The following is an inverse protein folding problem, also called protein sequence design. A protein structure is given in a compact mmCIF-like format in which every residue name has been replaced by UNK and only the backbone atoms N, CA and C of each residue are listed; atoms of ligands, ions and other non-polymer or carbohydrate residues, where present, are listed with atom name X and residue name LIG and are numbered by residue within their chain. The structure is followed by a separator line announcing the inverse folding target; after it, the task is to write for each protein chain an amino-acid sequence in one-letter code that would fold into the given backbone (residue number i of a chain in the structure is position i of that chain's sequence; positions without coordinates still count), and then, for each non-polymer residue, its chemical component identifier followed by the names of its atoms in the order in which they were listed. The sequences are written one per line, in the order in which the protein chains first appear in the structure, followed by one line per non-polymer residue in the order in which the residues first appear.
data_IF_554249777567
#
_entry.id   IF_554249777567
#
_cell.length_a   1.000
_cell.length_b   1.000
_cell.length_c   1.000
_cell.angle_alpha   90.00
_cell.angle_beta   90.00
_cell.angle_gamma   90.00
#
_symmetry.space_group_name_H-M   'P 1'
#
loop_
_entity.id
_entity.type
_entity.pdbx_description
1 polymer ?
#
# COMPACT_ATOMS: atom_id res chain seq x y z
N UNK A 1 -52.47 -11.09 22.26
CA UNK A 1 -51.75 -12.07 20.43
C UNK A 1 -50.73 -11.49 19.73
N UNK A 2 -49.64 -12.20 20.13
CA UNK A 2 -48.35 -12.19 19.99
C UNK A 2 -48.80 -13.17 18.56
N UNK A 3 -47.98 -12.21 17.50
CA UNK A 3 -47.81 -12.97 16.27
C UNK A 3 -46.04 -12.63 16.32
N UNK A 4 -45.06 -13.80 16.44
CA UNK A 4 -43.74 -13.69 16.30
C UNK A 4 -43.60 -14.53 15.03
N UNK A 5 -42.43 -13.20 14.58
CA UNK A 5 -41.54 -13.64 13.35
C UNK A 5 -40.40 -14.28 13.60
N UNK A 6 -39.97 -15.25 12.78
CA UNK A 6 -38.92 -16.65 13.42
C UNK A 6 -37.43 -15.73 13.37
N UNK A 7 -36.91 -15.93 14.46
CA UNK A 7 -35.50 -16.24 14.73
C UNK A 7 -34.50 -17.17 13.92
N UNK A 8 -34.01 -16.40 12.70
CA UNK A 8 -33.19 -16.95 12.05
C UNK A 8 -31.89 -17.07 12.90
N UNK A 9 -31.56 -18.19 13.30
CA UNK A 9 -30.13 -18.71 13.97
C UNK A 9 -29.09 -18.62 12.82
N UNK A 10 -28.06 -17.03 13.74
CA UNK A 10 -26.91 -17.32 13.16
C UNK A 10 -26.13 -18.30 13.93
N UNK A 11 -25.12 -19.61 13.38
CA UNK A 11 -24.53 -20.07 13.70
C UNK A 11 -23.17 -19.47 14.08
N UNK A 12 -23.04 -18.70 15.23
CA UNK A 12 -22.00 -18.61 15.57
C UNK A 12 -20.32 -19.77 15.73
N UNK A 13 -19.71 -19.71 14.54
CA UNK A 13 -18.52 -19.94 15.05
C UNK A 13 -17.33 -19.16 14.58
N UNK A 14 -17.49 -18.08 15.17
CA UNK A 14 -16.27 -17.57 15.52
C UNK A 14 -15.33 -18.14 16.79
N UNK A 15 -13.97 -19.09 15.77
CA UNK A 15 -13.49 -19.42 17.05
C UNK A 15 -12.73 -18.49 17.48
N UNK A 16 -12.84 -18.33 18.95
CA UNK A 16 -12.19 -17.11 20.02
C UNK A 16 -10.83 -18.11 20.53
N UNK A 17 -9.64 -18.21 19.74
CA UNK A 17 -8.30 -18.42 20.72
C UNK A 17 -7.85 -17.27 20.49
N UNK A 18 -7.81 -16.48 22.00
CA UNK A 18 -7.00 -15.57 22.38
C UNK A 18 -5.58 -15.75 21.94
N UNK A 19 -4.21 -15.42 21.76
CA UNK A 19 -3.11 -15.43 21.58
C UNK A 19 -2.43 -13.94 22.37
N UNK A 20 -2.95 -14.19 23.58
CA UNK A 20 -1.77 -13.17 24.57
C UNK A 20 -0.97 -14.07 25.05
N UNK A 21 0.08 -14.34 24.25
CA UNK A 21 1.29 -14.45 24.89
C UNK A 21 2.57 -14.13 23.76
N UNK A 22 3.64 -13.05 23.64
CA UNK A 22 4.50 -12.82 22.72
C UNK A 22 5.26 -13.74 23.30
N UNK A 23 5.82 -14.84 22.33
CA UNK A 23 6.92 -15.66 22.22
C UNK A 23 7.41 -14.94 21.49
N UNK A 24 9.08 -15.03 21.90
CA UNK A 24 10.10 -14.25 21.10
C UNK A 24 10.80 -15.80 20.44
N UNK A 25 10.42 -15.92 19.19
CA UNK A 25 11.32 -17.09 18.10
C UNK A 25 12.44 -16.53 17.63
N UNK A 26 13.81 -16.86 17.91
CA UNK A 26 15.13 -16.66 17.36
C UNK A 26 14.95 -17.28 15.80
N UNK A 27 14.75 -16.30 14.88
CA UNK A 27 14.70 -16.74 13.58
C UNK A 27 14.26 -15.00 12.67
N UNK A 28 15.28 -14.19 12.28
CA UNK A 28 14.82 -13.23 11.51
C UNK A 28 13.67 -13.48 10.41
N UNK A 29 12.68 -12.62 10.74
CA UNK A 29 11.57 -12.51 9.57
C UNK A 29 11.20 -11.21 9.94
N UNK A 30 11.51 -10.87 8.77
CA UNK A 30 11.65 -9.38 8.37
C UNK A 30 9.76 -8.84 7.60
N UNK A 31 8.94 -8.97 8.59
CA UNK A 31 7.52 -8.33 8.49
C UNK A 31 8.17 -7.15 7.94
N UNK A 32 7.44 -6.08 6.88
CA UNK A 32 7.65 -4.78 6.49
C UNK A 32 6.76 -4.43 7.22
N UNK A 33 6.72 -3.73 8.69
CA UNK A 33 6.04 -3.03 9.49
C UNK A 33 6.12 -1.42 9.37
N UNK A 34 5.69 -0.86 8.49
CA UNK A 34 5.88 0.50 8.49
C UNK A 34 5.00 1.42 9.38
N UNK A 35 5.90 1.70 10.66
CA UNK A 35 5.45 2.65 11.70
C UNK A 35 5.26 3.83 11.32
N UNK A 36 4.16 4.75 10.76
CA UNK A 36 4.09 6.11 10.77
C UNK A 36 4.02 6.50 11.96
N UNK A 37 4.45 8.16 11.66
CA UNK A 37 3.49 9.35 12.25
C UNK A 37 4.80 10.37 12.07
N UNK A 38 3.90 11.22 11.40
CA UNK A 38 3.99 12.97 11.33
C UNK A 38 5.94 13.38 10.72
N UNK A 39 5.42 14.21 9.53
CA UNK A 39 5.71 15.98 9.57
C UNK A 39 5.17 16.62 8.68
N UNK A 40 4.44 17.81 8.68
CA UNK A 40 3.79 18.30 7.69
C UNK A 40 4.66 19.44 6.92
N UNK A 41 4.31 19.70 5.76
CA UNK A 41 4.34 19.47 4.60
C UNK A 41 6.20 20.31 4.21
N UNK A 42 6.49 20.09 2.91
CA UNK A 42 7.86 19.86 2.30
C UNK A 42 9.12 19.46 3.47
N UNK A 43 10.11 18.22 2.93
CA UNK A 43 11.35 17.76 3.41
C UNK A 43 10.76 17.60 4.94
N UNK A 44 10.33 16.25 5.38
CA UNK A 44 11.59 15.55 5.91
C UNK A 44 10.79 13.70 6.00
N UNK A 45 11.60 12.69 6.46
CA UNK A 45 11.52 11.50 6.43
C UNK A 45 10.94 10.59 5.22
N UNK A 46 11.88 10.08 4.18
CA UNK A 46 12.17 8.75 3.98
C UNK A 46 12.03 8.00 5.31
N UNK A 47 10.96 7.41 5.65
CA UNK A 47 10.85 6.96 7.17
C UNK A 47 11.68 5.56 6.90
N UNK A 48 12.96 5.52 7.09
CA UNK A 48 13.25 4.33 8.45
C UNK A 48 12.80 3.09 8.71
N UNK A 49 13.14 2.71 7.59
CA UNK A 49 12.19 0.93 7.55
C UNK A 49 13.78 -0.17 7.93
N UNK A 50 14.67 0.31 8.19
CA UNK A 50 15.85 -0.55 8.37
C UNK A 50 16.41 -0.67 9.60
N UNK A 51 15.64 -0.06 10.70
CA UNK A 51 15.88 -0.12 11.88
C UNK A 51 15.99 -1.17 13.00
N UNK A 52 17.45 -1.99 12.88
CA UNK A 52 18.30 -2.37 13.77
C UNK A 52 19.67 -2.69 13.50
N UNK A 53 20.38 -2.51 12.24
CA UNK A 53 21.08 -2.35 11.57
C UNK A 53 21.54 -1.30 10.96
N UNK A 54 21.17 0.10 11.38
CA UNK A 54 21.32 1.25 10.79
C UNK A 54 21.82 2.14 11.37
N UNK A 55 21.59 1.93 12.70
CA UNK A 55 22.29 2.82 14.18
C UNK A 55 23.95 2.69 13.67
N UNK A 56 24.37 2.33 13.23
CA UNK A 56 25.81 2.18 12.57
C UNK A 56 25.94 2.70 11.05
N UNK A 57 26.10 3.93 11.05
CA UNK A 57 26.31 4.55 9.70
C UNK A 57 27.20 6.23 10.14
N UNK A 58 28.28 5.79 9.39
CA UNK A 58 29.03 7.16 9.24
C UNK A 58 28.65 7.99 8.33
N UNK A 59 28.31 9.53 8.45
CA UNK A 59 28.25 10.53 7.63
C UNK A 59 27.88 10.36 5.84
N UNK A 60 26.98 11.00 5.34
CA UNK A 60 26.35 11.57 4.65
C UNK A 60 25.49 10.52 3.78
N UNK A 61 24.13 10.85 3.39
CA UNK A 61 22.88 9.68 2.65
C UNK A 61 22.18 10.95 1.56
N UNK A 62 21.72 10.12 0.01
CA UNK A 62 21.21 10.49 -0.74
C UNK A 62 19.75 11.07 -0.37
N UNK A 63 19.77 12.58 -0.88
CA UNK A 63 18.33 12.73 -0.78
C UNK A 63 17.85 13.39 -2.03
N UNK A 64 16.32 13.29 -2.14
CA UNK A 64 15.67 13.61 -3.35
C UNK A 64 14.97 12.35 -3.92
N UNK A 65 14.32 12.66 -4.94
CA UNK A 65 13.55 11.33 -5.61
C UNK A 65 14.67 10.24 -6.19
N UNK A 66 13.99 9.11 -5.79
CA UNK A 66 15.30 8.24 -6.29
C UNK A 66 14.48 6.66 -6.12
N UNK A 67 14.53 5.81 -7.44
CA UNK A 67 14.25 4.14 -7.13
C UNK A 67 15.00 3.28 -6.28
N UNK A 68 14.35 2.39 -5.67
CA UNK A 68 15.28 1.47 -4.94
C UNK A 68 15.49 0.38 -5.78
N UNK A 69 16.25 -0.02 -5.96
CA UNK A 69 16.75 -1.24 -6.73
C UNK A 69 17.40 -2.37 -5.76
N UNK A 70 16.54 -3.59 -5.53
CA UNK A 70 16.85 -4.53 -4.80
C UNK A 70 17.50 -5.81 -6.20
N UNK A 71 17.65 -6.82 -5.38
CA UNK A 71 18.60 -7.85 -6.00
C UNK A 71 17.49 -8.72 -7.55
N UNK A 72 15.99 -8.36 -7.00
CA UNK A 72 15.00 -8.82 -7.79
C UNK A 72 14.26 -8.17 -7.63
N UNK A 73 13.61 -6.57 -7.69
CA UNK A 73 12.87 -5.97 -8.32
C UNK A 73 13.30 -4.16 -7.76
N UNK A 74 12.12 -3.88 -8.21
CA UNK A 74 12.58 -1.95 -7.72
C UNK A 74 11.06 -1.29 -7.62
N UNK A 75 11.52 -0.16 -6.31
CA UNK A 75 10.37 0.05 -5.51
C UNK A 75 10.70 1.97 -5.60
N UNK A 76 9.79 2.39 -6.23
CA UNK A 76 9.53 3.52 -6.44
C UNK A 76 8.17 4.51 -4.83
N UNK A 77 8.75 5.70 -5.15
CA UNK A 77 7.88 6.07 -3.46
C UNK A 77 6.97 7.28 -3.90
N UNK A 78 5.44 7.54 -3.83
CA UNK A 78 4.81 8.44 -3.72
C UNK A 78 4.46 9.13 -2.64
N UNK A 79 4.05 10.29 -2.56
CA UNK A 79 3.34 10.81 -1.24
C UNK A 79 1.90 11.35 -1.57
N UNK A 80 1.06 11.07 -0.84
CA UNK A 80 -0.43 11.86 -0.49
C UNK A 80 -1.13 12.37 -1.60
N UNK A 81 -1.07 13.53 -2.11
CA UNK A 81 -1.74 14.48 -2.90
C UNK A 81 -0.89 14.12 -4.15
N UNK A 82 0.31 13.61 -4.48
CA UNK A 82 1.01 13.45 -5.74
C UNK A 82 -0.01 12.48 -6.78
N UNK A 83 -0.38 11.52 -5.99
CA UNK A 83 -1.41 10.27 -6.96
C UNK A 83 -2.43 11.42 -7.41
N UNK A 84 -2.82 12.18 -6.81
CA UNK A 84 -4.01 13.04 -7.89
C UNK A 84 -3.67 14.33 -8.80
N UNK A 85 -2.24 14.69 -8.88
CA UNK A 85 -1.73 15.50 -9.80
C UNK A 85 -2.00 15.11 -11.16
N UNK A 86 -2.27 16.27 -12.17
CA UNK A 86 -2.29 16.00 -13.94
C UNK A 86 -0.80 15.28 -14.43
N UNK A 87 -0.27 15.05 -13.59
CA UNK A 87 0.81 14.33 -13.93
C UNK A 87 1.79 13.74 -13.12
N UNK A 88 1.40 12.55 -12.13
CA UNK A 88 1.80 11.88 -11.17
C UNK A 88 3.25 11.11 -11.35
N UNK A 89 3.82 11.28 -10.27
CA UNK A 89 5.73 11.17 -10.26
C UNK A 89 4.86 9.23 -10.71
N UNK A 90 3.96 8.74 -9.90
CA UNK A 90 4.39 7.17 -10.61
C UNK A 90 4.25 6.51 -11.82
N UNK A 91 4.02 7.38 -12.95
CA UNK A 91 4.11 7.69 -14.57
C UNK A 91 5.65 7.51 -14.87
N UNK A 92 6.66 8.16 -14.71
CA UNK A 92 7.69 8.33 -14.77
C UNK A 92 8.51 7.27 -13.81
N UNK A 93 7.79 6.87 -12.38
CA UNK A 93 9.15 5.86 -12.21
C UNK A 93 8.57 4.43 -12.84
N UNK A 94 7.45 4.44 -12.94
CA UNK A 94 7.12 3.04 -13.58
C UNK A 94 7.88 2.38 -14.91
N UNK A 95 7.84 3.84 -15.41
CA UNK A 95 8.51 3.92 -16.90
C UNK A 95 10.29 3.65 -16.42
N UNK A 96 10.90 4.42 -15.46
CA UNK A 96 11.81 4.03 -15.25
C UNK A 96 12.25 2.93 -13.99
N UNK A 97 11.53 1.69 -14.44
CA UNK A 97 11.20 -0.09 -13.65
C UNK A 97 11.02 0.04 -12.27
N UNK A 98 10.57 1.51 -12.07
CA UNK A 98 10.05 0.92 -10.87
C UNK A 98 8.73 -0.66 -10.61
N UNK A 99 8.59 -1.09 -10.55
CA UNK A 99 7.80 -2.72 -10.30
C UNK A 99 6.39 -2.39 -9.45
N UNK A 100 6.83 -1.72 -8.34
CA UNK A 100 6.35 -1.59 -6.97
C UNK A 100 5.92 -0.03 -6.15
N UNK A 101 4.69 0.67 -6.51
CA UNK A 101 4.94 2.04 -6.02
C UNK A 101 4.41 1.96 -4.32
N UNK A 102 4.78 2.92 -3.94
CA UNK A 102 3.97 2.96 -1.85
C UNK A 102 3.98 3.74 -2.11
N UNK A 103 2.59 4.51 -1.42
CA UNK A 103 2.26 5.66 -1.42
C UNK A 103 1.51 5.71 0.51
N UNK A 104 2.46 6.64 0.24
CA UNK A 104 2.17 6.47 2.18
C UNK A 104 1.25 8.19 2.06
N UNK A 105 0.16 8.02 3.08
CA UNK A 105 -0.75 9.26 3.09
C UNK A 105 -1.10 9.22 4.56
N UNK A 106 -1.85 10.70 4.27
CA UNK A 106 -2.66 11.12 5.90
C UNK A 106 -3.48 11.50 4.84
N UNK A 107 -4.87 10.77 4.55
CA UNK A 107 -5.65 11.24 3.72
C UNK A 107 -6.73 11.45 4.17
N UNK A 108 -7.29 12.44 4.84
CA UNK A 108 -8.63 12.73 5.45
C UNK A 108 -10.18 12.06 4.79
N UNK A 109 -11.13 11.51 5.92
CA UNK A 109 -12.59 11.21 5.24
C UNK A 109 -12.46 12.60 4.49
N UNK A 110 -13.68 12.23 3.76
CA UNK A 110 -14.42 12.94 2.96
C UNK A 110 -15.71 12.15 2.10
N UNK A 111 -16.90 12.41 2.31
CA UNK A 111 -17.65 11.85 1.82
C UNK A 111 -17.68 10.73 0.10
N UNK A 112 -17.21 9.36 -0.23
CA UNK A 112 -17.31 8.88 -1.22
C UNK A 112 -15.45 9.08 -1.81
N UNK A 113 -15.10 9.97 -0.73
CA UNK A 113 -13.28 9.93 -1.85
C UNK A 113 -12.62 8.46 -2.03
N UNK A 114 -12.96 7.73 -1.07
CA UNK A 114 -12.46 5.95 -1.41
C UNK A 114 -12.94 5.89 -2.12
N UNK A 115 -14.02 6.08 -3.16
CA UNK A 115 -14.10 5.50 -4.41
C UNK A 115 -13.27 6.65 -5.61
N UNK A 116 -12.64 7.51 -5.21
CA UNK A 116 -12.06 7.91 -5.88
C UNK A 116 -10.11 7.25 -5.55
N UNK A 117 -10.01 7.53 -4.55
CA UNK A 117 -8.70 7.22 -4.48
C UNK A 117 -8.39 5.55 -4.96
N UNK A 118 -9.72 4.59 -5.22
CA UNK A 118 -9.45 3.42 -5.77
C UNK A 118 -9.22 3.48 -7.33
N UNK A 119 -9.98 4.52 -8.06
CA UNK A 119 -9.93 4.79 -9.41
C UNK A 119 -8.83 5.31 -9.62
N UNK A 120 -8.34 6.19 -8.79
CA UNK A 120 -7.43 6.79 -9.53
C UNK A 120 -5.79 5.60 -9.22
N UNK A 121 -5.88 4.42 -8.16
CA UNK A 121 -4.84 3.49 -7.79
C UNK A 121 -4.89 2.49 -9.20
N UNK A 122 -6.32 2.57 -9.25
CA UNK A 122 -6.29 1.03 -10.31
C UNK A 122 -6.21 1.69 -11.85
N UNK A 123 -6.22 3.10 -12.00
CA UNK A 123 -5.92 3.70 -13.18
C UNK A 123 -4.43 3.83 -13.05
N UNK A 124 -3.67 3.87 -12.62
CA UNK A 124 -2.21 4.29 -12.26
C UNK A 124 -1.53 2.68 -12.48
N UNK A 125 -2.10 1.62 -11.94
CA UNK A 125 -1.51 0.38 -12.40
C UNK A 125 -1.95 -0.66 -13.52
N UNK A 126 -3.38 -0.01 -13.52
CA UNK A 126 -3.66 -0.49 -15.34
C UNK A 126 -2.75 -0.07 -16.60
N UNK A 127 -2.46 1.22 -16.48
CA UNK A 127 -2.22 1.90 -17.61
C UNK A 127 -0.39 1.23 -17.75
N UNK A 128 0.14 1.13 -16.77
CA UNK A 128 1.54 1.50 -16.46
C UNK A 128 2.34 -0.38 -16.12
N UNK A 129 1.19 -0.67 -16.07
CA UNK A 129 1.62 -2.24 -15.70
C UNK A 129 2.65 -2.04 -13.93
N UNK A 130 1.97 -2.53 -12.90
CA UNK A 130 2.74 -2.64 -11.57
C UNK A 130 2.01 -3.03 -10.51
N UNK A 131 2.36 -2.90 -9.61
CA UNK A 131 1.92 -2.99 -7.90
C UNK A 131 1.85 -1.47 -7.01
N UNK A 132 0.82 -1.32 -6.35
CA UNK A 132 0.66 -0.17 -6.15
C UNK A 132 0.09 -0.33 -4.49
N UNK A 133 1.07 -0.14 -3.44
CA UNK A 133 0.69 -0.10 -2.13
C UNK A 133 0.09 1.15 -1.32
N UNK A 134 -0.85 1.51 -0.87
CA UNK A 134 -1.29 2.59 -0.47
C UNK A 134 -1.33 2.42 1.60
N UNK A 135 -0.60 3.45 1.81
CA UNK A 135 -0.55 3.11 3.82
C UNK A 135 -1.20 4.90 4.16
N UNK A 136 -2.28 4.61 4.68
CA UNK A 136 -2.98 5.97 5.33
C UNK A 136 -3.05 5.78 6.67
N UNK A 137 -3.03 7.32 7.19
CA UNK A 137 -3.48 7.45 8.77
C UNK A 137 -4.76 6.64 8.87
N UNK A 138 -5.21 6.16 10.17
CA UNK A 138 -6.28 5.78 10.58
C UNK A 138 -6.71 6.83 11.84
N UNK A 139 -7.98 7.09 12.45
CA UNK A 139 -8.27 7.84 13.26
C UNK A 139 -8.37 9.47 13.61
N UNK A 140 -8.48 10.37 15.01
CA UNK A 140 -7.79 11.57 14.85
C UNK A 140 -6.59 11.97 15.33
N UNK A 141 -5.90 12.67 15.07
CA UNK A 141 -4.88 13.10 15.04
C UNK A 141 -5.02 14.69 16.06
N UNK A 142 -6.06 14.82 16.72
CA UNK A 142 -6.43 15.36 17.68
C UNK A 142 -7.34 16.75 17.28
N UNK A 143 -7.25 17.03 16.02
CA UNK A 143 -7.86 18.22 15.74
C UNK A 143 -9.41 17.75 15.09
N UNK A 144 -10.42 18.28 13.81
CA UNK A 144 -11.17 18.18 13.68
C UNK A 144 -11.47 17.13 12.48
N UNK A 145 -10.38 16.73 11.80
CA UNK A 145 -10.23 15.98 10.70
C UNK A 145 -10.04 14.78 11.61
N UNK A 146 -10.86 13.42 10.51
CA UNK A 146 -10.44 12.33 11.01
C UNK A 146 -10.13 11.18 9.64
N UNK A 147 -8.93 10.62 9.62
CA UNK A 147 -8.56 9.55 9.06
C UNK A 147 -9.08 8.75 8.47
N UNK A 148 -9.58 8.06 7.60
CA UNK A 148 -10.41 6.61 7.15
C UNK A 148 -9.19 5.48 6.80
N UNK A 149 -8.26 5.03 7.22
CA UNK A 149 -7.46 4.42 6.86
C UNK A 149 -7.58 3.76 5.31
N UNK A 150 -8.25 2.92 5.04
CA UNK A 150 -8.51 1.98 4.21
C UNK A 150 -6.79 1.74 3.36
N UNK A 151 -6.10 1.18 4.00
CA UNK A 151 -4.66 0.42 3.02
C UNK A 151 -5.41 -0.42 2.00
N UNK A 152 -4.37 -0.45 0.96
CA UNK A 152 -5.08 -0.80 -0.39
C UNK A 152 -3.61 -1.43 -0.72
N UNK A 153 -4.00 -2.57 -1.56
CA UNK A 153 -2.98 -3.63 -2.55
C UNK A 153 -3.26 -3.75 -3.37
N UNK A 154 -2.93 -3.20 -4.64
CA UNK A 154 -3.45 -3.18 -5.98
C UNK A 154 -2.15 -3.88 -6.91
N UNK A 155 -2.66 -4.87 -7.98
CA UNK A 155 -1.50 -5.28 -9.00
C UNK A 155 -2.43 -5.16 -10.50
N UNK A 156 -1.96 -4.49 -11.52
CA UNK A 156 -2.35 -4.67 -12.82
C UNK A 156 -4.06 -4.15 -12.57
N UNK A 157 -4.38 -2.76 -12.70
CA UNK A 157 -5.77 -2.24 -11.95
C UNK A 157 -6.52 -3.25 -11.39
N UNK A 158 -6.21 -4.78 -10.22
CA UNK A 158 -7.32 -5.20 -9.73
C UNK A 158 -6.74 -4.64 -8.29
N UNK A 159 -7.41 -5.09 -7.39
CA UNK A 159 -7.29 -5.38 -5.75
C UNK A 159 -6.79 -6.28 -5.38
N UNK A 160 -6.34 -6.45 -4.47
CA UNK A 160 -5.74 -7.94 -3.68
C UNK A 160 -6.02 -7.60 -2.73
N UNK A 161 -5.88 -6.46 -1.85
CA UNK A 161 -6.51 -6.36 -0.61
C UNK A 161 -6.62 -4.99 -0.07
N UNK A 162 -7.71 -4.87 0.60
CA UNK A 162 -8.34 -3.38 0.95
C UNK A 162 -8.60 -3.60 2.89
N UNK A 163 -8.13 -2.74 3.48
CA UNK A 163 -8.45 -2.67 5.06
C UNK A 163 -9.57 -1.84 5.08
N UNK A 164 -10.16 -1.70 6.46
CA UNK A 164 -11.30 -1.14 6.84
C UNK A 164 -11.90 0.07 6.62
N UNK A 165 -12.20 0.97 6.31
CA UNK A 165 -12.34 2.47 6.52
C UNK A 165 -13.07 3.12 7.79
N UNK A 166 -13.50 2.39 8.87
CA UNK A 166 -14.09 3.16 10.38
C UNK A 166 -13.52 1.56 10.91
N UNK A 167 -12.53 1.67 11.72
CA UNK A 167 -12.18 0.69 12.98
C UNK A 167 -11.35 1.49 14.04
N UNK A 168 -11.78 0.81 15.44
CA UNK A 168 -11.24 1.09 16.81
C UNK A 168 -9.83 1.01 17.12
N UNK A 169 -9.64 0.01 15.78
CA UNK A 169 -8.33 -0.75 16.03
C UNK A 169 -7.22 0.40 15.70
N UNK A 170 -6.13 0.90 16.60
CA UNK A 170 -4.94 1.39 16.86
C UNK A 170 -4.55 1.06 15.41
N UNK A 171 -3.91 -0.22 14.69
CA UNK A 171 -3.37 -0.40 13.80
C UNK A 171 -4.21 -1.45 13.13
N UNK A 172 -3.70 -1.52 11.97
CA UNK A 172 -4.33 -2.50 10.59
C UNK A 172 -3.28 -2.61 9.97
N UNK A 173 -2.80 -4.09 9.74
CA UNK A 173 -2.01 -4.33 8.42
C UNK A 173 -2.45 -4.87 7.66
N UNK A 174 -2.26 -5.10 6.40
CA UNK A 174 -2.96 -5.63 5.16
C UNK A 174 -1.71 -6.21 4.86
N UNK A 175 -1.58 -7.53 3.93
CA UNK A 175 -0.59 -8.19 3.16
C UNK A 175 -1.27 -8.66 1.93
N UNK A 176 -0.66 -8.87 0.68
CA UNK A 176 -0.62 -9.48 -0.35
C UNK A 176 0.52 -10.10 -0.64
N UNK A 177 0.35 -11.02 -1.91
CA UNK A 177 1.51 -11.79 -2.01
C UNK A 177 1.48 -11.53 -3.59
N UNK A 178 2.52 -11.34 -4.54
CA UNK A 178 2.09 -10.93 -5.54
C UNK A 178 3.43 -11.77 -6.59
N UNK A 179 3.46 -12.31 -7.52
CA UNK A 179 4.31 -12.29 -8.78
C UNK A 179 4.86 -11.07 -9.66
N UNK A 180 6.07 -10.74 -8.98
CA UNK A 180 6.55 -9.45 -9.84
C UNK A 180 6.15 -10.01 -11.25
N UNK A 181 6.81 -11.24 -11.72
CA UNK A 181 7.08 -11.73 -13.25
C UNK A 181 5.70 -11.51 -13.87
N UNK A 182 4.59 -11.64 -13.28
CA UNK A 182 2.98 -11.24 -13.45
C UNK A 182 3.08 -9.87 -14.02
N UNK A 183 3.91 -8.91 -13.52
CA UNK A 183 4.10 -6.97 -13.89
C UNK A 183 4.79 -7.08 -14.70
N UNK A 184 5.40 -7.74 -15.01
CA UNK A 184 6.77 -7.63 -16.34
C UNK A 184 6.16 -8.22 -17.89
N UNK A 185 5.03 -8.99 -17.34
CA UNK A 185 4.63 -9.69 -18.51
C UNK A 185 3.29 -9.31 -18.74
N UNK A 186 2.89 -8.15 -17.89
CA UNK A 186 1.48 -7.66 -18.13
C UNK A 186 2.08 -6.15 -18.76
N UNK A 187 3.36 -5.75 -18.44
CA UNK A 187 4.06 -4.29 -19.07
C UNK A 187 4.99 -5.03 -20.58
N UNK A 188 5.07 -6.20 -21.03
CA UNK A 188 5.06 -6.57 -23.00
C UNK A 188 3.91 -6.80 -23.02
N UNK A 189 2.64 -7.02 -22.37
CA UNK A 189 1.49 -6.98 -23.21
C UNK A 189 0.82 -5.53 -23.14
N UNK A 190 1.43 -4.47 -22.76
CA UNK A 190 1.23 -2.92 -23.03
C UNK A 190 1.92 -2.26 -24.25
N UNK A 191 1.05 -2.20 -25.38
CA UNK A 191 1.88 -1.62 -26.90
C UNK A 191 2.18 -0.02 -26.51
N UNK A 192 4.30 -0.14 -26.57
CA UNK A 192 4.35 1.00 -26.83
C UNK A 192 5.09 0.99 -25.14
N UNK A 193 4.90 0.33 -24.13
CA UNK A 193 5.39 0.86 -22.87
C UNK A 193 6.91 0.64 -22.73
N UNK A 194 7.47 -0.47 -23.53
CA UNK A 194 8.75 -0.23 -23.70
C UNK A 194 9.99 0.92 -24.27
N UNK A 195 8.96 1.32 -25.73
CA UNK A 195 9.33 2.64 -26.37
C UNK A 195 9.37 4.15 -25.34
N UNK A 196 8.13 3.89 -24.84
CA UNK A 196 7.86 5.21 -23.89
C UNK A 196 9.34 5.16 -22.45
N UNK A 197 9.33 3.63 -21.86
CA UNK A 197 10.22 3.66 -20.98
C UNK A 197 11.84 3.93 -21.58
N UNK A 198 11.97 3.71 -22.65
CA UNK A 198 13.34 4.24 -23.26
C UNK A 198 13.31 5.23 -23.63
N UNK A 199 12.44 6.20 -23.88
CA UNK A 199 12.66 7.94 -24.05
C UNK A 199 12.16 8.37 -22.38
N UNK A 200 11.92 7.91 -21.43
CA UNK A 200 11.43 8.69 -20.27
C UNK A 200 12.94 9.35 -19.29
N UNK A 201 12.57 9.73 -18.66
CA UNK A 201 13.91 10.45 -18.15
C UNK A 201 14.52 9.45 -17.36
N UNK A 202 15.84 9.44 -16.91
CA UNK A 202 16.60 8.68 -15.91
C UNK A 202 15.70 8.99 -15.02
N UNK A 203 15.75 7.96 -13.80
CA UNK A 203 15.69 8.00 -12.41
C UNK A 203 17.27 8.16 -11.70
N UNK A 204 17.51 8.09 -10.97
CA UNK A 204 18.56 8.11 -9.75
C UNK A 204 18.07 6.85 -9.12
N UNK A 205 18.86 5.82 -9.34
CA UNK A 205 18.94 4.71 -8.75
C UNK A 205 20.05 4.29 -7.35
N UNK A 206 19.17 3.40 -6.26
CA UNK A 206 19.78 3.59 -5.06
C UNK A 206 19.52 1.24 -4.74
N UNK A 207 21.13 0.87 -5.28
CA UNK A 207 21.18 0.30 -4.88
C UNK A 207 21.13 -0.87 -3.48
N UNK A 208 19.98 -1.52 -2.75
CA UNK A 208 20.60 -2.40 -1.54
C UNK A 208 20.60 -3.82 -2.08
N UNK A 209 21.11 -4.18 -1.39
CA UNK A 209 21.21 -5.79 -1.14
C UNK A 209 20.50 -6.63 -0.36
N UNK A 210 19.78 -7.01 -0.99
CA UNK A 210 18.15 -7.11 0.02
C UNK A 210 17.10 -8.03 -1.35
N UNK A 211 16.87 -8.91 -0.74
CA UNK A 211 15.81 -10.29 -1.96
C UNK A 211 14.45 -9.75 -1.40
N UNK A 212 13.60 -9.15 -2.06
CA UNK A 212 11.81 -8.78 -1.92
C UNK A 212 11.17 -10.41 -1.85
N UNK A 213 11.81 -11.55 -2.57
CA UNK A 213 10.80 -12.59 -3.29
C UNK A 213 11.29 -13.85 -2.12
N UNK A 214 10.17 -13.82 -1.37
CA UNK A 214 10.01 -15.33 -0.81
C UNK A 214 9.39 -16.44 -1.19
N UNK A 215 10.12 -17.38 -0.71
CA UNK A 215 9.95 -18.80 -1.56
C UNK A 215 8.54 -19.26 -0.90
N UNK A 216 7.77 -19.84 -1.54
CA UNK A 216 6.54 -20.88 -1.09
C UNK A 216 5.39 -20.23 -0.81
N UNK A 217 4.94 -18.68 -1.13
CA UNK A 217 3.67 -17.93 -0.38
C UNK A 217 2.76 -17.99 -1.94
N UNK A 218 1.42 -18.45 -1.36
CA UNK A 218 0.49 -18.49 -3.07
C UNK A 218 0.22 -17.41 -3.62
N UNK A 219 0.17 -16.64 -4.34
CA UNK A 219 -0.19 -15.38 -4.91
C UNK A 219 -1.87 -15.44 -4.37
N UNK A 220 -2.07 -13.85 -3.59
CA UNK A 220 -3.64 -13.24 -3.43
C UNK A 220 -4.15 -13.67 -4.58
N UNK A 221 -5.84 -13.79 -4.31
CA UNK A 221 -6.76 -13.42 -5.27
C UNK A 221 -7.19 -12.06 -5.78
N UNK A 222 -7.51 -11.72 -6.49
CA UNK A 222 -8.56 -9.92 -6.82
C UNK A 222 -9.59 -10.11 -5.65
N UNK A 223 -9.59 -9.54 -5.03
CA UNK A 223 -11.14 -9.09 -4.04
C UNK A 223 -11.96 -7.54 -4.73
N UNK A 224 -13.43 -7.78 -4.41
CA UNK A 224 -14.33 -7.00 -4.89
C UNK A 224 -14.49 -6.21 -3.91
N UNK A 225 -14.24 -4.32 -4.01
CA UNK A 225 -14.37 -3.46 -3.14
C UNK A 225 -15.79 -3.19 -2.90
N UNK A 226 -15.95 -3.96 -1.35
CA UNK A 226 -17.46 -3.30 -0.90
C UNK A 226 -17.21 -1.67 -0.32
N UNK A 227 -18.52 -0.91 -1.05
CA UNK A 227 -18.16 0.37 -0.46
C UNK A 227 -19.55 0.34 0.46
N UNK A 228 -18.59 1.61 1.50
CA UNK A 228 -20.19 1.76 2.37
C UNK A 228 -21.70 2.92 1.91
N UNK A 229 -22.40 2.76 2.22
CA UNK A 229 -23.23 3.81 1.10
C UNK A 229 -23.51 4.96 2.52
N UNK A 230 -23.24 5.79 1.47
CA UNK A 230 -23.17 7.31 1.76
C UNK A 230 -23.74 7.70 3.41
N UNK A 231 -25.30 6.83 4.08
CA UNK A 231 -25.74 7.10 4.81
C UNK A 231 -25.15 6.01 6.33
N UNK A 232 -24.06 4.93 5.57
CA UNK A 232 -23.30 4.32 6.80
C UNK A 232 -21.84 5.58 6.65
N UNK A 233 -21.51 5.96 6.22
CA UNK A 233 -20.04 6.67 6.20
C UNK A 233 -20.47 8.20 6.93
N UNK A 234 -21.61 8.17 7.16
CA UNK A 234 -22.18 9.51 8.23
C UNK A 234 -22.54 8.92 9.68
N UNK A 235 -22.71 7.42 9.84
CA UNK A 235 -23.41 6.79 11.21
C UNK A 235 -21.98 6.62 12.36
#
# INVERSE_FOLDING_TARGET
MVHSLPKRQFNSRLSTTGINHFHTWPGIKIFLFFILCFFLPFLLTVYLFLTSKFIHLKRSTKFGQSLIDTNDGCIGFEICEELFTAKPPHIDMFLGNAEIIINNSSSYFELGKLSKRVKFMKSATLKCGGIYVYGNQRGCDGDRLYFDGSPMILSNGRVLAIGMQFSLSETEVITASVDIDEVRMYRSSISGFYDQSNSAPSFNHIFVNFDLRTSDVPQTDPVIIEYLKPEDETK
#
